data_IF_484579564911
#
_entry.id   IF_484579564911
#
_cell.length_a   1.000
_cell.length_b   1.000
_cell.length_c   1.000
_cell.angle_alpha   90.00
_cell.angle_beta   90.00
_cell.angle_gamma   90.00
#
_symmetry.space_group_name_H-M   'P 1'
#
loop_
_entity.id
_entity.type
_entity.pdbx_description
1 polymer ?
#
# COMPACT_ATOMS: atom_id res chain seq x y z
N UNK A 1 20.12 10.09 -17.20
CA UNK A 1 19.50 10.41 -16.36
C UNK A 1 17.82 10.48 -16.97
N UNK A 2 16.70 10.17 -16.36
CA UNK A 2 15.34 9.82 -16.96
C UNK A 2 15.15 11.34 -16.71
N UNK A 3 14.35 11.46 -17.81
CA UNK A 3 13.24 12.33 -17.95
C UNK A 3 12.45 12.65 -16.41
N UNK A 4 12.21 14.01 -16.16
CA UNK A 4 11.07 13.95 -14.94
C UNK A 4 9.81 13.51 -15.19
N UNK A 5 9.03 12.90 -14.77
CA UNK A 5 7.88 12.76 -14.89
C UNK A 5 7.00 13.40 -15.05
N UNK A 6 6.31 13.97 -16.23
CA UNK A 6 5.04 14.60 -16.61
C UNK A 6 3.66 14.46 -16.16
N UNK A 7 3.26 14.67 -14.99
CA UNK A 7 1.85 14.44 -14.76
C UNK A 7 0.65 14.74 -16.24
N UNK A 8 0.31 13.71 -16.28
CA UNK A 8 -0.68 13.72 -17.84
C UNK A 8 -2.03 14.25 -17.10
N UNK A 9 -2.57 14.15 -16.01
CA UNK A 9 -4.20 15.04 -15.53
C UNK A 9 -3.88 15.36 -14.09
N UNK A 10 -4.83 15.95 -14.10
CA UNK A 10 -5.38 16.70 -12.29
C UNK A 10 -5.02 15.39 -11.06
N UNK A 11 -5.41 14.30 -11.07
CA UNK A 11 -5.61 13.40 -10.19
C UNK A 11 -3.67 12.67 -9.92
N UNK A 12 -3.03 12.48 -11.33
CA UNK A 12 -1.88 12.48 -11.18
C UNK A 12 -1.08 13.85 -10.75
N UNK A 13 -1.11 14.68 -10.87
CA UNK A 13 -0.66 16.35 -10.35
C UNK A 13 -0.89 16.00 -8.77
N UNK A 14 -2.20 15.37 -8.52
CA UNK A 14 -2.53 15.37 -6.94
C UNK A 14 -1.88 14.36 -6.26
N UNK A 15 -1.34 13.56 -6.57
CA UNK A 15 -0.41 12.24 -6.40
C UNK A 15 0.82 12.70 -6.55
N UNK A 16 1.20 13.32 -7.49
CA UNK A 16 2.40 13.77 -8.00
C UNK A 16 3.24 15.24 -6.25
N UNK A 17 2.04 15.73 -6.17
CA UNK A 17 2.12 16.65 -5.32
C UNK A 17 2.02 15.93 -3.81
N UNK A 18 1.48 14.93 -3.50
CA UNK A 18 1.40 14.23 -2.24
C UNK A 18 2.49 13.52 -2.28
N UNK A 19 3.52 13.24 -3.12
CA UNK A 19 4.51 12.38 -2.52
C UNK A 19 5.72 13.19 -2.47
N UNK A 20 5.59 14.49 -3.11
CA UNK A 20 6.28 15.62 -3.12
C UNK A 20 6.28 16.13 -1.95
N UNK A 21 5.12 15.90 -0.77
CA UNK A 21 4.89 16.49 0.16
C UNK A 21 5.45 15.87 1.34
N UNK A 22 5.96 16.53 2.50
CA UNK A 22 6.27 17.47 3.26
C UNK A 22 6.40 15.76 4.32
N UNK A 23 5.12 15.31 4.12
CA UNK A 23 4.48 13.65 4.88
C UNK A 23 5.35 12.54 4.32
N UNK A 24 5.29 12.58 3.26
CA UNK A 24 5.72 11.24 2.24
C UNK A 24 7.08 11.38 2.20
N UNK A 25 7.54 12.70 2.21
CA UNK A 25 9.36 12.64 2.32
C UNK A 25 10.14 12.52 3.76
N UNK A 26 9.44 12.98 5.17
CA UNK A 26 9.80 12.35 6.00
C UNK A 26 9.70 10.87 6.31
N UNK A 27 8.60 10.66 5.63
CA UNK A 27 8.59 8.92 6.03
C UNK A 27 9.79 7.99 4.99
N UNK A 28 10.52 8.41 3.62
CA UNK A 28 11.31 8.29 3.15
C UNK A 28 13.15 8.67 3.75
N UNK A 29 12.85 10.16 4.46
CA UNK A 29 14.34 10.34 5.35
C UNK A 29 14.01 9.24 6.45
N UNK A 30 12.67 8.56 6.66
CA UNK A 30 12.67 7.73 8.11
C UNK A 30 13.00 6.34 7.70
N UNK A 31 13.61 6.09 6.27
CA UNK A 31 13.52 5.04 5.88
C UNK A 31 12.50 3.91 5.76
N UNK A 32 11.00 4.46 6.30
CA UNK A 32 9.87 3.74 6.01
C UNK A 32 9.12 3.33 5.08
N UNK A 33 9.50 3.97 3.70
CA UNK A 33 8.86 3.65 2.24
C UNK A 33 10.14 4.71 1.55
N UNK A 34 10.08 3.80 0.15
CA UNK A 34 10.58 4.25 -0.92
C UNK A 34 9.46 4.64 -2.05
N UNK A 35 9.30 5.60 -3.01
CA UNK A 35 8.77 5.47 -4.66
C UNK A 35 9.34 4.25 -5.52
N UNK A 36 9.44 3.46 -5.89
CA UNK A 36 10.01 2.33 -6.83
C UNK A 36 9.81 2.89 -7.98
N UNK A 37 8.27 3.15 -8.74
CA UNK A 37 8.17 3.57 -9.91
C UNK A 37 6.89 4.16 -9.94
N UNK A 38 6.79 4.97 -11.00
CA UNK A 38 5.62 5.75 -10.71
C UNK A 38 5.28 5.94 -12.70
N UNK A 39 4.50 4.89 -13.31
CA UNK A 39 3.66 4.91 -14.52
C UNK A 39 1.55 5.13 -14.18
N UNK A 40 1.63 6.29 -14.29
CA UNK A 40 0.30 6.22 -14.17
C UNK A 40 -0.99 5.56 -14.61
N UNK A 41 -1.96 5.29 -13.85
CA UNK A 41 -2.21 5.62 -12.83
C UNK A 41 -1.52 4.42 -11.38
N UNK A 42 -0.39 3.89 -12.15
CA UNK A 42 0.02 2.64 -11.00
C UNK A 42 1.41 3.65 -10.26
N UNK A 43 1.74 3.25 -9.36
CA UNK A 43 2.74 3.60 -8.70
C UNK A 43 3.21 2.08 -7.69
N UNK A 44 4.49 1.66 -7.57
CA UNK A 44 5.04 0.92 -6.86
C UNK A 44 5.84 1.66 -5.61
N UNK A 45 5.30 1.64 -4.57
CA UNK A 45 6.16 1.88 -3.43
C UNK A 45 6.80 0.51 -2.60
N UNK A 46 7.90 0.54 -1.76
CA UNK A 46 8.44 -0.30 -1.03
C UNK A 46 8.48 -0.32 -0.32
N UNK A 47 7.65 -0.72 0.86
CA UNK A 47 7.39 -0.17 2.55
C UNK A 47 8.65 -1.33 3.82
N UNK A 48 9.38 -0.50 4.34
CA UNK A 48 10.10 -1.17 4.97
C UNK A 48 9.50 -1.81 6.39
N UNK A 49 9.99 -3.02 6.29
CA UNK A 49 9.35 -4.29 7.39
C UNK A 49 10.30 -4.58 8.37
N UNK A 50 10.09 -5.19 9.73
CA UNK A 50 10.85 -5.45 10.66
C UNK A 50 11.81 -6.68 9.88
N UNK A 51 11.81 -7.09 8.80
CA UNK A 51 12.75 -7.85 8.13
C UNK A 51 12.60 -7.75 6.88
N UNK A 52 13.48 -6.82 6.18
CA UNK A 52 13.20 -7.12 4.58
C UNK A 52 12.54 -5.52 4.17
N UNK A 53 12.02 -5.49 3.13
CA UNK A 53 10.96 -4.33 2.80
C UNK A 53 9.53 -5.34 1.48
N UNK A 54 8.98 -4.67 1.40
CA UNK A 54 7.89 -5.44 0.71
C UNK A 54 7.09 -4.35 -0.51
N UNK A 55 7.32 -4.69 -1.89
CA UNK A 55 6.73 -3.84 -2.72
C UNK A 55 5.17 -3.72 -2.69
N UNK A 56 4.50 -3.09 -2.53
CA UNK A 56 3.17 -2.93 -2.85
C UNK A 56 2.89 -2.19 -4.28
N UNK A 57 1.87 -2.42 -5.78
CA UNK A 57 1.67 -1.71 -6.52
C UNK A 57 0.34 -1.12 -6.19
N UNK A 58 0.19 0.32 -6.57
CA UNK A 58 -1.05 1.10 -6.16
C UNK A 58 -1.70 1.28 -7.12
N UNK A 59 -2.94 1.20 -7.48
CA UNK A 59 -3.23 1.86 -8.39
C UNK A 59 -4.32 2.70 -8.41
N UNK A 60 -4.20 4.18 -8.73
CA UNK A 60 -4.59 5.61 -8.24
C UNK A 60 -5.71 5.79 -8.98
N UNK A 61 -5.97 5.81 -9.87
CA UNK A 61 -7.39 6.49 -10.42
C UNK A 61 -7.72 7.08 -9.73
N UNK A 62 -9.00 8.50 -9.99
CA UNK A 62 -9.99 8.97 -9.21
C UNK A 62 -8.70 9.92 -7.85
N UNK A 63 -7.38 9.25 -7.68
CA UNK A 63 -6.88 10.30 -6.61
C UNK A 63 -6.78 11.57 -6.12
N UNK A 64 -7.27 12.31 -5.07
CA UNK A 64 -7.31 11.76 -3.79
C UNK A 64 -8.65 11.49 -3.97
N UNK A 65 -9.79 11.82 -4.38
CA UNK A 65 -11.04 11.61 -3.97
C UNK A 65 -11.75 10.30 -4.01
N UNK A 66 -10.99 9.53 -4.90
CA UNK A 66 -11.49 7.72 -4.58
C UNK A 66 -10.01 7.15 -3.88
N UNK A 67 -10.05 5.96 -2.90
CA UNK A 67 -9.30 5.49 -2.33
C UNK A 67 -8.15 4.96 -3.29
N UNK A 68 -6.94 4.86 -2.91
CA UNK A 68 -6.58 3.59 -4.12
C UNK A 68 -6.48 2.51 -3.60
N UNK A 69 -6.42 1.32 -4.64
CA UNK A 69 -5.87 -0.01 -3.91
C UNK A 69 -4.92 -0.80 -4.52
N UNK A 70 -4.17 -1.71 -3.26
CA UNK A 70 -3.12 -2.17 -3.19
C UNK A 70 -3.08 -3.41 -3.41
N UNK A 71 -1.53 -3.75 -3.78
CA UNK A 71 -1.53 -5.58 -3.83
C UNK A 71 0.01 -5.38 -3.69
N UNK A 72 0.44 -6.50 -3.06
CA UNK A 72 1.86 -7.26 -2.89
C UNK A 72 2.85 -7.42 -4.47
N UNK A 73 3.71 -6.89 -4.53
CA UNK A 73 4.18 -6.72 -5.97
C UNK A 73 5.70 -7.68 -6.37
N UNK A 74 6.18 -8.55 -7.35
CA UNK A 74 7.16 -8.44 -7.41
C UNK A 74 7.90 -7.74 -8.56
N UNK A 75 8.66 -6.41 -8.07
CA UNK A 75 9.53 -5.16 -9.09
C UNK A 75 10.30 -6.19 -10.09
N UNK A 76 10.85 -7.24 -10.09
CA UNK A 76 11.73 -7.51 -10.54
C UNK A 76 10.60 -8.41 -11.61
N UNK A 77 9.82 -9.65 -11.78
CA UNK A 77 9.09 -9.76 -12.45
C UNK A 77 7.43 -8.36 -13.02
N UNK A 78 8.05 -7.51 -12.36
CA UNK A 78 6.51 -6.67 -12.68
C UNK A 78 4.83 -7.47 -12.68
N UNK A 79 5.11 -8.15 -11.78
CA UNK A 79 4.21 -8.94 -11.36
C UNK A 79 3.37 -9.38 -10.42
N UNK A 80 1.98 -9.48 -9.67
CA UNK A 80 1.55 -9.86 -8.56
C UNK A 80 2.02 -10.73 -8.01
N UNK A 81 3.09 -10.41 -6.54
CA UNK A 81 3.72 -11.14 -6.08
C UNK A 81 3.36 -12.55 -5.03
N UNK A 82 4.11 -13.57 -5.32
CA UNK A 82 3.73 -14.84 -4.90
C UNK A 82 3.30 -15.00 -3.99
N UNK A 83 1.82 -15.99 -3.38
CA UNK A 83 1.35 -15.67 -2.09
C UNK A 83 2.06 -16.47 -1.02
N UNK A 84 2.97 -17.20 -1.63
CA UNK A 84 4.15 -17.95 -0.30
C UNK A 84 5.36 -17.10 -0.12
N UNK A 85 5.06 -15.58 -0.51
CA UNK A 85 6.00 -14.89 -0.71
C UNK A 85 5.65 -13.62 0.49
N UNK A 86 4.15 -13.43 0.50
CA UNK A 86 3.12 -12.48 1.60
C UNK A 86 4.17 -12.28 2.71
N UNK A 87 3.71 -11.13 3.79
CA UNK A 87 3.99 -11.05 4.73
C UNK A 87 3.14 -12.26 6.29
N UNK A 88 3.87 -13.03 6.05
CA UNK A 88 3.83 -13.85 7.62
C UNK A 88 2.68 -13.13 8.63
N UNK A 89 2.23 -13.98 9.62
CA UNK A 89 1.45 -13.74 10.35
C UNK A 89 1.76 -14.56 11.98
N UNK A 90 1.58 -14.01 12.79
CA UNK A 90 1.66 -14.90 14.66
C UNK A 90 0.37 -14.21 14.92
N UNK A 91 -0.59 -13.92 14.63
CA UNK A 91 -1.90 -13.39 14.53
C UNK A 91 -2.43 -12.15 14.63
N UNK A 92 -3.71 -11.80 15.12
CA UNK A 92 -4.29 -10.42 14.63
C UNK A 92 -4.55 -9.52 13.61
N UNK A 93 -3.91 -8.32 13.64
CA UNK A 93 -4.41 -7.54 12.36
C UNK A 93 -3.57 -7.82 10.69
N UNK A 94 -2.19 -8.28 11.32
CA UNK A 94 -1.15 -8.70 10.29
C UNK A 94 -2.07 -9.70 9.17
N UNK A 95 -2.70 -10.92 10.31
CA UNK A 95 -3.66 -11.90 9.41
C UNK A 95 -4.42 -11.64 9.04
N UNK A 96 -5.45 -10.37 8.92
CA UNK A 96 -6.25 -9.96 8.60
C UNK A 96 -5.85 -9.30 7.11
N UNK A 97 -5.01 -8.61 7.38
CA UNK A 97 -4.64 -7.62 6.17
C UNK A 97 -3.84 -7.78 5.06
N UNK A 98 -3.35 -8.94 5.57
CA UNK A 98 -2.15 -9.73 4.39
C UNK A 98 -2.77 -11.11 4.10
N UNK A 99 -3.92 -10.70 3.78
CA UNK A 99 -4.95 -12.04 3.30
C UNK A 99 -4.64 -12.61 1.83
N UNK A 100 -4.37 -13.55 1.29
CA UNK A 100 -3.67 -13.96 -0.27
C UNK A 100 -5.25 -14.31 -0.56
N UNK A 101 -6.35 -14.68 0.22
CA UNK A 101 -7.47 -15.34 -0.31
C UNK A 101 -8.52 -13.97 -0.27
N UNK A 102 -8.28 -13.13 -0.08
CA UNK A 102 -9.19 -11.51 0.14
C UNK A 102 -9.19 -11.06 -1.48
N UNK A 103 -10.38 -11.21 -2.17
CA UNK A 103 -10.34 -10.50 -3.50
C UNK A 103 -9.02 -11.57 -4.38
N UNK A 104 -8.55 -12.31 -4.16
CA UNK A 104 -7.69 -13.13 -4.72
C UNK A 104 -6.55 -12.50 -4.67
N UNK A 105 -6.05 -11.63 -3.54
CA UNK A 105 -4.90 -11.28 -3.50
C UNK A 105 -5.09 -9.48 -4.10
N UNK A 106 -5.46 -9.21 -4.70
CA UNK A 106 -5.92 -7.82 -5.96
C UNK A 106 -5.99 -6.99 -4.81
N UNK A 107 -6.35 -6.84 -3.39
CA UNK A 107 -6.84 -5.97 -2.48
C UNK A 107 -6.00 -6.03 -1.00
N UNK A 108 -5.94 -4.99 -0.58
CA UNK A 108 -5.25 -5.37 1.32
C UNK A 108 -6.88 -5.49 2.08
N UNK A 109 -6.81 -5.90 3.21
CA UNK A 109 -8.09 -6.10 3.68
C UNK A 109 -8.13 -4.84 5.09
N UNK A 110 -7.74 -3.82 4.42
CA UNK A 110 -7.93 -2.15 5.14
C UNK A 110 -9.45 -1.67 5.08
N UNK A 111 -9.52 -0.62 5.21
CA UNK A 111 -10.61 0.31 5.55
C UNK A 111 -10.70 1.66 4.62
N UNK A 112 -9.29 1.88 4.15
CA UNK A 112 -8.61 2.81 3.48
C UNK A 112 -8.19 2.02 1.89
N UNK A 113 -8.67 1.09 1.56
CA UNK A 113 -8.46 0.27 0.31
C UNK A 113 -10.34 0.29 -0.05
N UNK A 114 -9.65 1.17 -1.22
CA UNK A 114 -11.20 1.05 -2.21
C UNK A 114 -11.96 -0.28 -2.69
N UNK A 115 -11.38 -1.19 -2.75
CA UNK A 115 -11.68 -2.43 -3.12
C UNK A 115 -12.25 -3.19 -1.67
N UNK A 116 -11.62 -3.36 -0.53
CA UNK A 116 -12.41 -3.18 0.63
C UNK A 116 -13.30 -2.80 0.98
N UNK A 117 -13.37 -1.55 0.73
CA UNK A 117 -14.65 -1.04 1.61
C UNK A 117 -16.21 -0.74 0.72
N UNK A 118 -16.41 -1.62 -0.17
CA UNK A 118 -17.46 -1.62 -0.81
C UNK A 118 -17.75 -2.71 -0.52
N UNK A 119 -17.31 -3.64 -0.13
CA UNK A 119 -18.18 -4.63 0.70
C UNK A 119 -18.35 -5.12 2.43
N UNK A 120 -17.91 -3.48 3.08
CA UNK A 120 -18.00 -3.27 4.20
C UNK A 120 -18.86 -1.89 4.85
N UNK A 121 -19.96 -1.83 3.94
CA UNK A 121 -20.53 -0.62 4.37
C UNK A 121 -21.09 -0.12 6.07
N UNK A 122 -20.83 -1.39 7.10
CA UNK A 122 -20.67 -0.76 8.33
C UNK A 122 -19.78 -0.91 8.73
N UNK A 123 -18.65 -0.77 8.18
CA UNK A 123 -17.00 0.12 8.49
C UNK A 123 -16.82 1.07 8.91
N UNK A 124 -17.65 2.41 8.11
CA UNK A 124 -18.25 3.69 7.92
C UNK A 124 -18.32 4.21 9.17
N UNK A 125 -19.35 3.12 9.79
CA UNK A 125 -20.28 3.68 11.24
C UNK A 125 -18.62 3.15 12.30
N UNK A 126 -18.92 1.97 12.01
CA UNK A 126 -18.12 1.08 12.85
C UNK A 126 -16.16 1.68 13.64
N UNK A 127 -15.84 2.39 12.17
CA UNK A 127 -14.31 2.61 12.50
C UNK A 127 -13.73 3.89 11.77
N UNK A 128 -14.77 4.92 11.81
CA UNK A 128 -14.35 6.11 10.66
C UNK A 128 -13.17 7.11 10.96
N UNK A 129 -11.98 6.57 11.86
CA UNK A 129 -10.98 6.93 11.73
C UNK A 129 -9.99 6.69 10.97
N UNK A 130 -10.70 5.36 10.10
CA UNK A 130 -9.73 4.51 9.63
C UNK A 130 -10.10 4.31 7.90
N UNK A 131 -10.89 4.93 7.34
CA UNK A 131 -11.65 5.42 6.30
C UNK A 131 -10.50 6.66 5.25
N UNK A 132 -10.40 6.26 4.19
CA UNK A 132 -9.84 7.28 3.20
C UNK A 132 -10.71 8.22 3.35
N UNK A 133 -10.13 9.31 3.73
CA UNK A 133 -10.58 10.74 3.44
C UNK A 133 -10.69 11.36 1.73
N UNK A 134 -11.56 12.07 1.30
CA UNK A 134 -11.13 12.87 -0.13
C UNK A 134 -10.61 13.72 -0.52
N UNK A 135 -9.41 14.40 0.88
CA UNK A 135 -8.10 14.94 0.92
C UNK A 135 -7.38 14.16 1.18
N UNK A 136 -7.52 12.89 1.32
CA UNK A 136 -6.45 11.92 1.34
C UNK A 136 -4.94 11.58 1.12
N UNK A 137 -3.64 11.63 2.07
CA UNK A 137 -2.54 10.90 1.57
C UNK A 137 -2.39 9.65 1.17
N UNK A 138 -1.62 9.52 0.11
CA UNK A 138 -1.13 8.28 0.28
C UNK A 138 -0.53 7.36 1.53
N UNK A 139 0.04 8.53 1.95
CA UNK A 139 0.85 8.07 3.93
C UNK A 139 -0.34 7.25 4.80
N UNK A 140 -1.43 7.64 4.67
CA UNK A 140 -2.01 7.25 5.47
C UNK A 140 -2.07 5.58 5.34
N UNK A 141 -2.51 5.51 4.42
CA UNK A 141 -2.25 3.75 4.00
C UNK A 141 -1.11 3.32 4.05
N UNK A 142 0.15 3.64 4.06
CA UNK A 142 1.60 3.61 4.04
C UNK A 142 1.99 3.52 5.66
N UNK A 143 1.09 4.23 6.25
CA UNK A 143 1.76 3.68 7.88
C UNK A 143 0.99 2.80 8.70
N UNK A 144 -0.05 2.78 7.67
CA UNK A 144 -0.48 1.64 8.29
C UNK A 144 -0.36 -0.22 8.14
N UNK A 145 0.26 0.11 6.80
CA UNK A 145 1.07 -0.78 5.94
C UNK A 145 2.20 -1.41 7.13
N UNK A 146 3.00 0.00 6.82
CA UNK A 146 4.20 0.03 7.60
C UNK A 146 4.44 -0.68 9.68
N UNK A 147 3.19 0.38 10.19
CA UNK A 147 3.10 -0.31 11.00
C UNK A 147 2.98 -1.69 11.46
N UNK A 148 1.79 -2.41 10.87
CA UNK A 148 2.10 -4.05 10.40
C UNK A 148 2.77 -4.95 10.28
N UNK A 149 3.61 -4.22 9.23
CA UNK A 149 5.49 -4.94 9.12
C UNK A 149 6.05 -4.80 10.23
N UNK A 150 6.27 -3.65 10.92
CA UNK A 150 6.94 -3.84 12.02
C UNK A 150 6.20 -4.14 13.37
N UNK A 151 4.95 -4.78 13.41
CA UNK A 151 3.84 -5.20 14.50
C UNK A 151 4.90 -6.33 15.48
N UNK A 152 4.49 -6.45 16.62
CA UNK A 152 4.71 -8.08 16.90
C UNK A 152 4.66 -8.72 16.55
N UNK A 153 3.09 -8.90 15.69
CA UNK A 153 2.18 -10.24 15.03
C UNK A 153 2.79 -10.13 13.87
N UNK A 154 3.58 -9.59 13.14
CA UNK A 154 4.34 -9.74 11.58
C UNK A 154 5.13 -11.11 11.51
N UNK A 155 5.18 -11.50 10.87
CA UNK A 155 6.31 -12.30 10.24
C UNK A 155 7.12 -12.41 9.20
N UNK A 156 8.35 -12.92 8.74
CA UNK A 156 8.80 -12.81 7.52
C UNK A 156 7.72 -13.98 6.81
N UNK A 157 8.00 -14.20 4.85
CA UNK A 157 6.91 -15.24 4.43
C UNK A 157 7.71 -16.17 5.04
N UNK A 158 7.06 -17.43 4.76
CA UNK A 158 7.10 -18.62 5.04
C UNK A 158 7.90 -19.26 3.60
N UNK A 159 8.93 -18.58 3.73
CA UNK A 159 9.81 -19.53 2.31
C UNK A 159 10.23 -20.59 2.92
N UNK A 160 9.70 -21.75 1.94
CA UNK A 160 10.32 -22.98 1.74
C UNK A 160 11.50 -23.02 1.86
N UNK A 161 12.69 -23.84 2.61
CA UNK A 161 13.98 -23.68 2.18
C UNK A 161 14.01 -24.70 1.09
N UNK A 162 14.88 -23.70 0.15
CA UNK A 162 14.96 -24.70 -0.95
C UNK A 162 16.08 -25.59 -0.83
#
# INVERSE_FOLDING_TARGET
MSAPYQPVNPDARAFQADINGPLFQMGVADGRWQLVSLEWPYAVIEVTAAVGAFALRFELAGFPVKPPTAQPWDVALNAPLAHNKWPGSRGGRVRDVFRTDWLGGTALYIACDRRTIEGHQNWVTQMPARLWKPDGSIVTYLEEIHALLNSPDFSPPLVAAA
#
